data_IF_771168561017
#
_entry.id   IF_771168561017
#
_cell.length_a   1.000
_cell.length_b   1.000
_cell.length_c   1.000
_cell.angle_alpha   90.00
_cell.angle_beta   90.00
_cell.angle_gamma   90.00
#
_symmetry.space_group_name_H-M   'P 1'
#
loop_
_entity.id
_entity.type
_entity.pdbx_description
1 polymer ?
#
# COMPACT_ATOMS: atom_id res chain seq x y z
N UNK A 1 -20.89 16.65 17.61
CA UNK A 1 -20.90 17.67 16.05
C UNK A 1 -19.66 18.58 16.18
N UNK A 2 -19.97 19.67 17.58
CA UNK A 2 -18.99 20.82 16.79
C UNK A 2 -17.29 20.37 17.18
N UNK A 3 -17.15 19.00 18.08
CA UNK A 3 -15.54 18.58 18.09
C UNK A 3 -15.08 17.99 16.79
N UNK A 4 -16.32 17.40 16.30
CA UNK A 4 -15.84 16.54 14.53
C UNK A 4 -15.82 17.53 13.57
N UNK A 5 -16.82 18.58 13.82
CA UNK A 5 -16.16 19.48 12.28
C UNK A 5 -15.03 20.39 12.61
N UNK A 6 -15.18 20.61 13.82
CA UNK A 6 -13.30 21.47 14.14
C UNK A 6 -12.00 20.06 13.39
N UNK A 7 -12.34 19.08 14.19
CA UNK A 7 -10.78 18.14 13.26
C UNK A 7 -11.38 17.87 11.98
N UNK A 8 -12.90 18.09 11.23
CA UNK A 8 -12.75 18.24 10.18
C UNK A 8 -12.51 19.07 9.39
N UNK A 9 -12.38 20.10 10.00
CA UNK A 9 -11.74 21.79 9.36
C UNK A 9 -10.39 21.72 9.58
N UNK A 10 -10.00 21.27 10.64
CA UNK A 10 -8.54 20.91 10.44
C UNK A 10 -7.97 20.21 9.99
N UNK A 11 -8.29 18.47 9.12
CA UNK A 11 -7.65 18.07 8.01
C UNK A 11 -7.77 18.88 6.87
N UNK A 12 -9.25 19.39 6.60
CA UNK A 12 -9.18 20.15 5.20
C UNK A 12 -8.20 21.20 5.17
N UNK A 13 -7.98 22.03 6.69
CA UNK A 13 -7.12 23.01 7.07
C UNK A 13 -5.71 22.85 6.62
N UNK A 14 -5.26 21.26 6.84
CA UNK A 14 -3.90 20.51 6.64
C UNK A 14 -3.98 20.39 5.51
N UNK A 15 -4.77 19.57 4.55
CA UNK A 15 -5.43 19.64 3.09
C UNK A 15 -4.98 20.83 2.17
N UNK A 16 -5.45 22.08 2.62
CA UNK A 16 -5.85 23.05 1.85
C UNK A 16 -4.06 24.00 2.15
N UNK A 17 -3.51 23.91 3.57
CA UNK A 17 -2.52 24.77 3.32
C UNK A 17 -1.28 24.20 2.75
N UNK A 18 -0.93 22.94 2.45
CA UNK A 18 0.19 22.23 1.61
C UNK A 18 -0.42 21.40 0.60
N UNK A 19 -0.16 22.66 -0.52
CA UNK A 19 -0.32 21.78 -1.96
C UNK A 19 0.68 20.71 -2.53
N UNK A 20 1.43 20.04 -1.35
CA UNK A 20 2.50 19.33 -1.47
C UNK A 20 2.91 18.64 0.10
N UNK A 21 1.49 18.77 0.55
CA UNK A 21 1.12 17.85 2.00
C UNK A 21 2.05 16.66 2.60
N UNK A 22 2.31 15.65 0.94
CA UNK A 22 2.88 14.35 1.39
C UNK A 22 4.42 14.67 0.61
N UNK A 23 5.07 15.59 0.57
CA UNK A 23 6.62 16.15 0.19
C UNK A 23 7.54 15.67 1.17
N UNK A 24 7.26 15.57 2.91
CA UNK A 24 7.93 15.34 3.86
C UNK A 24 7.14 13.84 4.15
N UNK A 25 8.03 13.35 5.51
CA UNK A 25 7.72 12.00 5.11
C UNK A 25 7.40 12.28 6.97
N UNK A 26 7.00 13.24 7.65
CA UNK A 26 6.86 13.85 8.83
C UNK A 26 5.13 14.02 8.53
N UNK A 27 4.40 14.66 7.48
CA UNK A 27 2.96 15.03 7.24
C UNK A 27 2.25 13.55 6.97
N UNK A 28 2.97 12.64 6.07
CA UNK A 28 2.61 11.22 6.08
C UNK A 28 2.32 10.46 7.42
N UNK A 29 2.84 10.76 8.16
CA UNK A 29 2.50 10.03 9.66
C UNK A 29 1.65 10.90 10.25
N UNK A 30 2.07 12.46 10.15
CA UNK A 30 0.80 12.72 10.89
C UNK A 30 -1.00 12.78 9.84
N UNK A 31 -1.07 12.57 8.78
CA UNK A 31 -2.29 11.68 7.92
C UNK A 31 -2.67 10.53 8.78
N UNK A 32 -1.58 9.53 8.95
CA UNK A 32 -2.02 8.10 9.50
C UNK A 32 -2.25 8.30 11.01
N UNK A 33 -1.52 8.85 11.66
CA UNK A 33 -2.81 9.58 12.92
C UNK A 33 -3.81 10.04 13.50
N UNK A 34 -3.82 10.93 12.09
CA UNK A 34 -5.49 11.32 12.00
C UNK A 34 -6.57 10.63 11.59
N UNK A 35 -6.06 9.72 10.70
CA UNK A 35 -6.34 8.33 10.20
C UNK A 35 -6.85 7.16 11.40
N UNK A 36 -5.78 7.00 12.34
CA UNK A 36 -5.87 6.18 13.88
C UNK A 36 -6.78 6.99 14.46
N UNK A 37 -6.90 8.16 14.86
CA UNK A 37 -7.73 8.83 15.50
C UNK A 37 -9.11 9.11 15.01
N UNK A 38 -9.61 8.77 13.27
CA UNK A 38 -10.81 8.50 12.86
C UNK A 38 -11.28 7.63 13.17
N UNK A 39 -10.38 6.20 13.41
CA UNK A 39 -10.69 4.92 13.73
C UNK A 39 -11.70 4.80 14.84
N UNK A 40 -10.30 4.94 15.93
CA UNK A 40 -11.03 5.42 17.18
C UNK A 40 -11.86 6.00 17.75
N UNK A 41 -12.01 6.96 17.14
CA UNK A 41 -13.38 8.38 17.46
C UNK A 41 -14.77 7.20 16.69
N UNK A 42 -14.82 6.77 15.80
CA UNK A 42 -15.70 5.91 14.61
C UNK A 42 -16.45 7.35 14.07
N UNK A 43 -15.48 8.39 13.55
CA UNK A 43 -15.97 9.30 12.81
C UNK A 43 -15.78 9.25 11.27
N UNK A 44 -17.39 8.47 10.82
CA UNK A 44 -16.63 8.37 9.37
C UNK A 44 -16.65 9.68 8.20
N UNK A 45 -16.84 10.96 8.92
CA UNK A 45 -16.51 12.30 8.10
C UNK A 45 -15.26 12.17 8.51
N UNK A 46 -14.53 12.10 9.48
CA UNK A 46 -13.15 12.55 9.34
C UNK A 46 -12.55 11.23 8.73
N UNK A 47 -12.85 9.98 8.87
CA UNK A 47 -12.37 8.85 7.47
C UNK A 47 -12.44 9.22 6.55
N UNK A 48 -13.75 9.54 5.86
CA UNK A 48 -14.14 9.77 4.26
C UNK A 48 -13.16 11.42 4.38
N UNK A 49 -12.74 12.11 4.77
CA UNK A 49 -11.77 12.72 4.33
C UNK A 49 -10.31 12.60 4.13
N UNK A 50 -9.63 11.75 5.55
CA UNK A 50 -8.05 10.96 5.06
C UNK A 50 -8.70 9.65 4.06
N UNK A 51 -9.14 9.43 3.76
CA UNK A 51 -9.23 8.16 2.75
C UNK A 51 -9.39 9.14 1.44
N UNK A 52 -10.01 10.47 0.72
CA UNK A 52 -9.98 11.38 0.18
C UNK A 52 -8.65 11.61 -0.52
N UNK A 53 -7.78 12.41 0.94
CA UNK A 53 -6.34 12.74 0.66
C UNK A 53 -5.45 11.45 0.91
N UNK A 54 -5.39 10.01 1.21
CA UNK A 54 -4.73 9.04 1.00
C UNK A 54 -5.22 8.62 -0.87
N UNK A 55 -6.18 8.75 -1.55
CA UNK A 55 -6.41 8.49 -2.84
C UNK A 55 -5.43 9.75 -3.52
N UNK A 56 -5.56 10.81 -3.25
CA UNK A 56 -4.96 11.70 -4.03
C UNK A 56 -3.54 11.76 -4.21
N UNK A 57 -3.09 11.01 -3.16
CA UNK A 57 -1.52 11.13 -2.52
C UNK A 57 -0.81 9.51 -2.60
N UNK A 58 -1.84 8.38 -3.26
CA UNK A 58 -1.60 7.17 -3.44
C UNK A 58 0.15 6.96 -3.59
N UNK A 59 0.58 7.55 -4.60
CA UNK A 59 2.26 7.06 -4.76
C UNK A 59 2.68 7.26 -3.62
N UNK A 60 2.56 8.62 -3.34
CA UNK A 60 3.76 9.18 -1.44
C UNK A 60 3.03 8.32 -0.78
N UNK A 61 1.97 8.08 -0.39
CA UNK A 61 1.56 7.19 0.59
C UNK A 61 2.39 5.40 0.35
N UNK A 62 2.03 5.33 -0.57
CA UNK A 62 3.01 3.65 -1.26
C UNK A 62 4.31 3.87 -0.47
N UNK A 63 5.07 5.19 -0.98
CA UNK A 63 6.67 4.87 -1.06
C UNK A 63 6.71 5.22 0.56
N UNK A 64 6.30 5.99 1.22
CA UNK A 64 6.04 5.98 3.19
C UNK A 64 6.04 4.67 3.76
N UNK A 65 4.86 3.75 3.20
CA UNK A 65 4.61 2.92 3.58
C UNK A 65 5.88 1.77 4.58
N UNK A 66 7.03 1.24 2.95
CA UNK A 66 7.79 0.49 3.76
C UNK A 66 8.45 1.32 5.04
N UNK A 67 8.34 2.75 4.82
CA UNK A 67 9.85 3.65 5.39
C UNK A 67 9.37 3.84 6.92
N UNK A 68 7.87 3.74 7.09
CA UNK A 68 7.56 3.64 8.48
C UNK A 68 8.08 2.57 9.40
N UNK A 69 7.77 3.31 10.96
CA UNK A 69 8.48 2.18 11.77
C UNK A 69 6.86 1.81 12.61
N UNK A 70 6.28 2.71 12.00
CA UNK A 70 4.61 3.02 12.47
C UNK A 70 3.44 1.27 12.20
N UNK A 71 2.78 0.66 13.24
CA UNK A 71 1.87 -0.71 13.09
C UNK A 71 0.89 -0.01 12.49
N UNK A 72 1.62 -0.46 10.96
CA UNK A 72 0.30 -0.64 9.63
C UNK A 72 -0.67 -1.92 9.48
N UNK A 73 -2.14 -2.07 9.88
CA UNK A 73 -2.41 -3.21 10.12
C UNK A 73 -2.58 -3.24 8.52
N UNK A 74 -2.86 -4.73 8.16
CA UNK A 74 -3.07 -5.18 6.79
C UNK A 74 -4.42 -5.01 6.64
N UNK A 75 -5.19 -5.08 7.60
CA UNK A 75 -7.04 -4.69 7.09
C UNK A 75 -7.36 -3.58 6.41
N UNK A 76 -6.52 -2.14 7.06
CA UNK A 76 -6.68 -1.20 6.97
C UNK A 76 -5.85 -0.73 5.47
N UNK A 77 -4.82 -1.28 5.28
CA UNK A 77 -4.27 -1.41 4.29
C UNK A 77 -5.11 -2.22 2.56
N UNK A 78 -5.76 -3.29 3.27
CA UNK A 78 -6.35 -3.92 2.02
C UNK A 78 -7.82 -2.79 1.67
N UNK A 79 -8.37 -2.12 2.95
CA UNK A 79 -9.65 -1.23 2.77
C UNK A 79 -8.86 -0.24 1.69
N UNK A 80 -7.72 0.30 1.88
CA UNK A 80 -7.07 1.49 0.98
C UNK A 80 -6.85 0.70 -0.26
N UNK A 81 -6.51 -0.16 -0.42
CA UNK A 81 -6.22 -1.08 -1.76
C UNK A 81 -7.51 -1.37 -2.63
N UNK A 82 -8.14 -1.84 -1.71
CA UNK A 82 -10.00 -1.95 -2.57
C UNK A 82 -10.32 -0.64 -3.19
N UNK A 83 -10.08 0.21 -3.11
CA UNK A 83 -10.32 1.45 -3.83
C UNK A 83 -10.10 1.91 -4.90
N UNK A 84 -10.97 2.24 -5.95
CA UNK A 84 -10.63 2.75 -7.31
C UNK A 84 -10.41 3.53 -7.98
N UNK A 85 -10.11 4.79 -6.87
CA UNK A 85 -9.82 6.05 -6.86
C UNK A 85 -8.57 6.32 -6.61
N UNK A 86 -7.56 5.28 -5.78
CA UNK A 86 -6.10 5.52 -5.95
C UNK A 86 -5.75 6.10 -7.31
N UNK A 87 -4.82 7.31 -7.11
CA UNK A 87 -3.87 7.86 -8.20
C UNK A 87 -2.34 7.30 -7.74
N UNK A 88 -2.03 6.00 -8.68
CA UNK A 88 -0.97 5.63 -8.07
C UNK A 88 -1.20 4.49 -9.35
N UNK A 89 0.04 4.16 -9.92
CA UNK A 89 0.64 3.18 -10.53
C UNK A 89 0.70 2.06 -9.75
N UNK A 90 0.19 0.87 -10.01
CA UNK A 90 0.12 -0.51 -9.58
C UNK A 90 1.19 -1.25 -9.63
N UNK A 91 2.52 -1.19 -10.21
CA UNK A 91 3.69 -1.26 -10.07
C UNK A 91 4.09 -1.07 -8.16
N UNK A 92 4.01 0.52 -8.02
CA UNK A 92 4.56 1.19 -6.79
C UNK A 92 3.63 0.44 -5.81
N UNK A 93 2.53 0.38 -6.26
CA UNK A 93 1.90 -0.75 -4.89
C UNK A 93 2.38 -2.08 -4.77
N UNK A 94 2.73 -2.86 -6.07
CA UNK A 94 3.01 -3.91 -5.47
C UNK A 94 4.21 -3.81 -4.94
N UNK A 95 5.45 -3.03 -4.95
CA UNK A 95 6.93 -2.99 -4.66
C UNK A 95 6.70 -2.58 -3.40
N UNK A 96 5.77 -1.40 -2.60
CA UNK A 96 5.81 -1.08 -1.59
C UNK A 96 5.33 -2.15 -0.34
N UNK A 97 4.10 -2.70 -1.48
CA UNK A 97 3.36 -3.73 -0.04
C UNK A 97 4.22 -5.30 0.18
N UNK A 98 5.68 -5.38 -1.24
CA UNK A 98 6.05 -6.35 -0.32
C UNK A 98 7.41 -5.89 0.15
N UNK A 99 8.04 -4.80 0.04
CA UNK A 99 9.01 -4.36 0.97
C UNK A 99 8.49 -3.90 2.52
N UNK A 100 6.75 -3.40 2.94
CA UNK A 100 6.09 -3.75 3.93
C UNK A 100 6.05 -5.05 4.75
N UNK A 101 5.92 -6.03 3.69
CA UNK A 101 5.57 -7.61 3.99
C UNK A 101 7.20 -7.66 4.94
N UNK A 102 8.63 -7.62 4.38
CA UNK A 102 9.56 -7.79 4.78
C UNK A 102 9.95 -7.23 5.74
N UNK A 103 9.42 -5.67 5.97
CA UNK A 103 9.72 -5.33 7.04
C UNK A 103 8.38 -5.50 8.68
N UNK A 104 7.29 -6.21 7.87
CA UNK A 104 6.56 -6.58 8.92
C UNK A 104 7.27 -7.85 9.66
N UNK A 105 7.82 -8.62 8.60
CA UNK A 105 8.09 -10.12 8.97
C UNK A 105 9.52 -9.86 9.73
N UNK A 106 10.22 -8.95 9.79
CA UNK A 106 11.39 -8.40 10.97
C UNK A 106 10.69 -7.65 12.18
N UNK A 107 9.52 -7.31 11.96
CA UNK A 107 8.99 -6.80 12.91
C UNK A 107 8.41 -7.26 13.87
N UNK A 108 7.71 -8.82 13.24
CA UNK A 108 7.27 -10.36 13.75
C UNK A 108 8.43 -10.84 14.80
N UNK A 109 9.76 -10.79 14.45
CA UNK A 109 10.55 -11.72 14.64
C UNK A 109 10.77 -12.89 13.56
N UNK A 110 10.11 -12.89 12.44
CA UNK A 110 10.10 -13.81 11.44
C UNK A 110 11.18 -13.74 10.44
N UNK A 111 11.69 -15.03 9.98
CA UNK A 111 12.66 -14.94 8.80
C UNK A 111 12.07 -13.99 7.59
N UNK A 112 13.10 -13.33 7.01
CA UNK A 112 12.13 -12.83 5.51
C UNK A 112 12.19 -13.41 4.52
N UNK A 113 11.33 -14.53 4.90
CA UNK A 113 11.33 -15.66 3.15
C UNK A 113 9.72 -15.19 2.51
N UNK A 114 9.89 -15.73 1.76
CA UNK A 114 8.41 -15.56 0.53
C UNK A 114 6.77 -16.51 1.38
N UNK A 115 7.56 -17.06 1.96
CA UNK A 115 5.87 -17.96 2.68
C UNK A 115 5.68 -17.02 4.16
N UNK A 116 6.89 -16.68 4.76
CA UNK A 116 6.35 -15.44 5.68
C UNK A 116 5.40 -14.26 5.34
N UNK A 117 6.36 -13.69 4.12
CA UNK A 117 5.30 -12.63 3.70
C UNK A 117 4.47 -12.95 3.09
N UNK A 118 4.06 -13.82 2.18
CA UNK A 118 2.65 -14.04 1.59
C UNK A 118 1.67 -13.98 3.33
N UNK A 119 2.25 -15.01 4.49
CA UNK A 119 1.62 -15.31 5.39
C UNK A 119 1.42 -13.57 6.48
N UNK A 120 2.28 -12.91 5.67
CA UNK A 120 1.70 -11.41 6.66
C UNK A 120 0.52 -10.99 5.86
N UNK A 121 0.96 -10.94 4.56
CA UNK A 121 0.32 -10.21 3.62
C UNK A 121 -1.15 -10.78 3.38
N UNK A 122 -1.43 -11.93 3.81
CA UNK A 122 -3.05 -12.83 3.54
C UNK A 122 -3.25 -12.51 2.29
N UNK A 123 -4.80 -12.15 2.32
CA UNK A 123 -5.78 -11.79 1.18
C UNK A 123 -5.44 -10.20 0.43
N UNK A 124 -4.51 -9.84 1.28
CA UNK A 124 -4.07 -8.18 0.66
C UNK A 124 -3.31 -8.67 -0.37
N UNK A 125 -2.55 -9.69 -0.83
CA UNK A 125 -1.75 -9.72 -2.03
C UNK A 125 -2.51 -10.43 -3.24
N UNK A 126 -3.97 -10.51 -3.14
CA UNK A 126 -4.91 -10.61 -4.12
C UNK A 126 -5.58 -9.34 -4.89
N UNK A 127 -5.52 -8.21 -3.89
CA UNK A 127 -6.00 -6.89 -4.25
C UNK A 127 -4.94 -6.44 -5.67
N UNK A 128 -3.94 -6.94 -5.42
CA UNK A 128 -2.91 -6.28 -6.49
C UNK A 128 -3.30 -6.71 -7.87
N UNK A 129 -3.82 -5.53 -8.48
CA UNK A 129 -4.14 -5.60 -10.38
C UNK A 129 -3.39 -5.58 -11.11
N UNK A 130 -2.71 -6.87 -11.20
CA UNK A 130 -1.49 -7.27 -12.28
C UNK A 130 -1.83 -6.83 -13.63
N UNK A 131 -3.12 -7.27 -14.23
CA UNK A 131 -2.80 -7.04 -15.43
C UNK A 131 -3.01 -5.19 -16.00
N UNK A 132 -3.01 -4.36 -14.79
CA UNK A 132 -2.67 -3.26 -15.07
C UNK A 132 -0.90 -2.39 -14.91
N UNK A 133 -0.51 -3.53 -14.62
CA UNK A 133 1.12 -3.15 -14.95
C UNK A 133 2.13 -3.32 -16.32
N UNK A 134 2.67 -2.88 -17.12
CA UNK A 134 3.59 -3.35 -18.24
C UNK A 134 4.09 -3.98 -18.01
N UNK A 135 4.35 -4.98 -18.91
CA UNK A 135 5.31 -6.36 -19.24
C UNK A 135 6.58 -6.13 -18.65
N UNK A 136 7.02 -4.60 -18.92
CA UNK A 136 8.63 -4.40 -18.60
C UNK A 136 8.70 -4.01 -17.33
N UNK A 137 7.74 -3.52 -16.34
CA UNK A 137 7.54 -3.16 -15.20
C UNK A 137 7.20 -4.54 -14.44
N UNK A 138 6.51 -5.68 -15.05
CA UNK A 138 6.41 -6.95 -14.08
C UNK A 138 7.96 -7.42 -14.81
N UNK A 139 8.62 -7.23 -15.57
CA UNK A 139 9.89 -8.09 -15.69
C UNK A 139 10.84 -7.43 -15.23
N UNK A 140 11.10 -5.74 -14.54
CA UNK A 140 11.73 -5.41 -13.45
C UNK A 140 11.54 -5.68 -12.05
N UNK A 141 10.26 -5.97 -11.73
CA UNK A 141 10.32 -6.57 -10.22
C UNK A 141 10.92 -8.04 -9.81
N UNK A 142 11.08 -8.73 -10.59
CA UNK A 142 11.65 -10.43 -10.83
C UNK A 142 13.11 -9.78 -10.53
N UNK A 143 13.71 -9.13 -11.27
CA UNK A 143 15.43 -8.66 -11.83
C UNK A 143 15.69 -7.27 -10.93
N UNK A 144 14.96 -6.08 -10.81
CA UNK A 144 15.66 -5.30 -9.95
C UNK A 144 15.95 -5.51 -8.61
N UNK A 145 15.03 -6.48 -8.02
CA UNK A 145 14.56 -6.73 -6.70
C UNK A 145 15.37 -7.99 -6.89
N UNK A 146 16.58 -8.44 -6.21
CA UNK A 146 17.00 -9.82 -6.48
C UNK A 146 16.05 -10.37 -5.07
N UNK A 147 14.99 -10.78 -5.04
CA UNK A 147 14.31 -11.04 -3.89
C UNK A 147 13.28 -12.09 -4.24
N UNK A 148 13.87 -13.32 -3.83
CA UNK A 148 13.39 -14.48 -4.28
C UNK A 148 11.48 -14.33 -3.53
N UNK A 149 11.31 -13.93 -2.61
CA UNK A 149 9.96 -13.18 -2.28
C UNK A 149 9.05 -13.28 -3.48
N UNK A 150 9.93 -11.96 -4.69
CA UNK A 150 8.82 -11.69 -5.87
C UNK A 150 8.44 -12.70 -6.71
N UNK A 151 9.29 -13.62 -7.31
CA UNK A 151 9.55 -14.66 -8.12
C UNK A 151 8.75 -15.50 -7.33
N UNK A 152 8.63 -15.72 -6.20
CA UNK A 152 7.81 -16.69 -5.63
C UNK A 152 6.44 -16.47 -4.97
N UNK A 153 6.19 -14.97 -5.32
CA UNK A 153 4.89 -14.43 -5.51
C UNK A 153 3.99 -14.53 -6.46
N UNK A 154 4.91 -14.24 -7.45
CA UNK A 154 4.31 -14.07 -8.63
C UNK A 154 4.15 -15.98 -9.70
N UNK A 155 5.31 -16.85 -9.20
CA UNK A 155 4.93 -18.38 -9.66
C UNK A 155 3.83 -19.00 -8.68
N UNK A 156 3.02 -18.40 -8.17
CA UNK A 156 1.84 -18.90 -7.35
C UNK A 156 0.87 -18.60 -7.72
N UNK A 157 0.37 -17.58 -8.30
CA UNK A 157 -0.28 -17.23 -8.80
C UNK A 157 -1.22 -17.77 -10.08
N UNK A 158 -1.97 -18.43 -10.23
CA UNK A 158 -2.47 -19.49 -11.40
C UNK A 158 -2.47 -18.07 -12.51
N UNK A 159 -3.02 -16.95 -12.33
CA UNK A 159 -3.47 -16.39 -13.60
C UNK A 159 -1.84 -15.86 -14.30
N UNK A 160 -0.67 -15.24 -13.33
CA UNK A 160 0.30 -15.05 -13.89
C UNK A 160 0.96 -16.45 -13.70
N UNK A 161 1.32 -17.30 -13.64
CA UNK A 161 1.60 -18.90 -14.08
C UNK A 161 0.85 -19.13 -15.52
N UNK A 162 0.04 -18.60 -15.92
CA UNK A 162 -0.99 -18.85 -17.28
C UNK A 162 0.19 -17.93 -18.36
N UNK A 163 0.36 -16.62 -17.69
CA UNK A 163 1.06 -15.62 -18.97
C UNK A 163 2.24 -16.29 -18.69
N UNK A 164 3.19 -16.66 -17.77
CA UNK A 164 4.52 -17.08 -17.88
C UNK A 164 4.65 -18.03 -18.81
N UNK A 165 3.48 -18.99 -18.63
CA UNK A 165 3.63 -20.48 -19.11
C UNK A 165 3.59 -20.40 -20.80
N UNK A 166 3.13 -19.08 -21.22
CA UNK A 166 2.88 -18.70 -22.53
C UNK A 166 3.43 -18.23 -23.08
N UNK A 167 4.14 -17.25 -22.44
CA UNK A 167 5.08 -16.70 -22.82
C UNK A 167 6.84 -17.75 -23.22
N UNK A 168 6.62 -18.89 -22.03
CA UNK A 168 7.64 -19.91 -22.05
C UNK A 168 7.26 -21.12 -23.30
N UNK A 169 6.68 -20.85 -23.77
CA UNK A 169 5.98 -22.07 -25.04
C UNK A 169 5.52 -21.90 -26.31
N UNK A 170 5.94 -20.07 -26.43
CA UNK A 170 5.59 -19.47 -27.96
C UNK A 170 6.56 -19.37 -28.24
N UNK A 171 8.01 -19.34 -27.62
CA UNK A 171 9.30 -19.50 -28.18
C UNK A 171 9.89 -20.29 -28.64
#
# INVERSE_FOLDING_TARGET
>A
MELEKSCVDFVESLLDRDKDYFSDRNSTDTLWELFLAGIACKSELLLSHCYSAIDKNAAKFFTWLPLTEKDVSVVWLADIMRRDTLYCPEYLIYRSVIQFAEKECKRRCMETSAANCRKVLGPLFLLIRFPQMTVSEIRKGPREVRDPVCVLLVSASPILNFAWLLERYLD
#
